data_IF_975315446690
#
_entry.id   IF_975315446690
#
_cell.length_a   1.000
_cell.length_b   1.000
_cell.length_c   1.000
_cell.angle_alpha   90.00
_cell.angle_beta   90.00
_cell.angle_gamma   90.00
#
_symmetry.space_group_name_H-M   'P 1'
#
loop_
_entity.id
_entity.type
_entity.pdbx_description
1 polymer ?
#
# COMPACT_ATOMS: atom_id res chain seq x y z
N UNK A 1 -2.84 -24.30 -17.56
CA UNK A 1 -1.77 -23.46 -16.94
C UNK A 1 -0.94 -24.27 -16.10
N UNK A 2 0.52 -23.94 -16.76
CA UNK A 2 1.52 -24.95 -16.12
C UNK A 2 1.62 -24.34 -14.77
N UNK A 3 2.08 -25.07 -14.17
CA UNK A 3 2.29 -24.35 -12.64
C UNK A 3 3.34 -23.34 -12.42
N UNK A 4 4.34 -23.03 -13.70
CA UNK A 4 5.15 -22.20 -13.35
C UNK A 4 4.77 -20.74 -14.09
N UNK A 5 3.93 -20.99 -14.93
CA UNK A 5 3.06 -19.55 -14.99
C UNK A 5 2.39 -18.75 -14.13
N UNK A 6 1.92 -19.74 -13.06
CA UNK A 6 1.37 -19.33 -12.35
C UNK A 6 1.81 -18.62 -11.05
N UNK A 7 3.28 -18.92 -11.04
CA UNK A 7 3.98 -18.36 -10.16
C UNK A 7 4.48 -16.90 -10.67
N UNK A 8 4.60 -16.88 -12.05
CA UNK A 8 5.37 -16.11 -12.75
C UNK A 8 3.92 -14.56 -12.81
N UNK A 9 2.47 -15.35 -12.92
CA UNK A 9 1.29 -14.28 -12.54
C UNK A 9 1.06 -14.04 -11.60
N UNK A 10 1.67 -14.96 -10.30
CA UNK A 10 1.12 -13.99 -8.66
C UNK A 10 2.22 -12.44 -8.17
N UNK A 11 3.86 -12.90 -9.16
CA UNK A 11 5.00 -12.10 -8.80
C UNK A 11 4.59 -11.01 -9.47
N UNK A 12 3.86 -10.69 -10.35
CA UNK A 12 3.48 -9.75 -11.39
C UNK A 12 2.55 -8.80 -10.43
N UNK A 13 1.35 -10.13 -10.26
CA UNK A 13 0.21 -9.26 -9.58
C UNK A 13 0.14 -8.56 -7.92
N UNK A 14 1.56 -8.85 -7.41
CA UNK A 14 2.13 -8.52 -5.96
C UNK A 14 3.13 -7.21 -6.19
N UNK A 15 3.65 -7.07 -7.54
CA UNK A 15 4.32 -6.22 -7.17
C UNK A 15 3.07 -5.16 -7.75
N UNK A 16 2.13 -5.09 -8.65
CA UNK A 16 0.74 -4.15 -9.58
C UNK A 16 0.32 -3.73 -7.83
N UNK A 17 -0.01 -4.73 -6.89
CA UNK A 17 -0.75 -4.40 -5.76
C UNK A 17 0.08 -3.60 -4.85
N UNK A 18 1.09 -3.80 -4.81
CA UNK A 18 2.39 -3.23 -3.91
C UNK A 18 2.69 -1.75 -4.27
N UNK A 19 2.44 -1.05 -5.82
CA UNK A 19 2.24 -0.36 -6.64
C UNK A 19 0.85 0.84 -6.13
N UNK A 20 -0.04 -0.49 -6.35
CA UNK A 20 -1.41 0.37 -5.88
C UNK A 20 -1.61 1.23 -4.51
N UNK A 21 -1.14 0.06 -3.54
CA UNK A 21 -0.75 0.61 -2.38
C UNK A 21 0.08 1.54 -1.89
N UNK A 22 1.27 2.02 -2.76
CA UNK A 22 2.04 3.13 -2.51
C UNK A 22 1.08 4.27 -2.81
N UNK A 23 0.36 4.10 -3.76
CA UNK A 23 -0.66 5.71 -4.42
C UNK A 23 -1.30 6.03 -3.79
N UNK A 24 -2.25 4.67 -3.08
CA UNK A 24 -3.50 5.06 -2.29
C UNK A 24 -2.64 5.32 -0.99
N UNK A 25 -2.13 4.80 -0.46
CA UNK A 25 -1.08 5.12 1.29
C UNK A 25 -0.92 6.79 0.86
N UNK A 26 -0.11 6.96 -0.21
CA UNK A 26 0.43 8.41 -0.42
C UNK A 26 -0.57 9.60 -0.23
N UNK A 27 -1.67 9.08 -1.32
CA UNK A 27 -2.91 9.98 -1.18
C UNK A 27 -3.61 10.14 0.05
N UNK A 28 -3.87 8.96 0.95
CA UNK A 28 -3.99 8.68 1.94
C UNK A 28 -3.86 9.61 3.17
N UNK A 29 -2.12 9.72 2.96
CA UNK A 29 -1.19 10.46 3.69
C UNK A 29 -1.69 11.94 3.58
N UNK A 30 -1.54 12.15 2.33
CA UNK A 30 -1.83 13.67 1.88
C UNK A 30 -2.78 14.36 2.53
N UNK A 31 -4.34 13.62 2.29
CA UNK A 31 -5.17 13.96 2.62
C UNK A 31 -5.59 13.84 4.40
N UNK A 32 -4.95 12.79 5.13
CA UNK A 32 -5.05 12.92 6.23
C UNK A 32 -4.43 13.63 7.21
N UNK A 33 -3.63 14.68 6.36
CA UNK A 33 -2.51 16.16 6.90
C UNK A 33 -3.19 17.24 6.31
N UNK A 34 -3.45 17.03 5.17
CA UNK A 34 -4.11 18.34 4.69
C UNK A 34 -5.74 18.90 5.14
N UNK A 35 -6.80 17.52 5.35
CA UNK A 35 -7.56 17.12 5.83
C UNK A 35 -7.69 17.71 7.33
N UNK A 36 -7.08 17.97 7.90
CA UNK A 36 -6.64 17.49 9.46
C UNK A 36 -7.95 18.40 10.39
N UNK A 37 -7.94 19.67 10.10
CA UNK A 37 -9.28 20.45 10.42
C UNK A 37 -10.55 19.74 10.49
N UNK A 38 -11.00 18.81 9.52
CA UNK A 38 -11.94 18.59 9.21
C UNK A 38 -11.84 16.49 9.70
N UNK A 39 -11.10 15.84 10.26
CA UNK A 39 -10.77 14.93 10.47
C UNK A 39 -10.45 14.84 12.60
N UNK A 40 -10.13 16.37 12.69
CA UNK A 40 -9.94 16.37 14.18
C UNK A 40 -9.19 15.66 14.99
N UNK A 41 -9.83 14.85 15.90
CA UNK A 41 -9.42 13.67 16.23
C UNK A 41 -8.95 12.55 15.84
N UNK A 42 -9.55 12.01 14.51
CA UNK A 42 -8.71 10.89 14.18
C UNK A 42 -7.53 11.16 12.86
N UNK A 43 -7.53 12.45 12.90
CA UNK A 43 -5.63 12.88 12.00
C UNK A 43 -5.01 11.24 12.31
N UNK A 44 -4.74 11.61 13.80
CA UNK A 44 -3.58 10.49 13.93
C UNK A 44 -4.38 9.19 13.39
N UNK A 45 -5.42 8.73 14.11
CA UNK A 45 -5.51 7.46 13.32
C UNK A 45 -5.29 7.04 11.70
N UNK A 46 -6.31 7.87 11.10
CA UNK A 46 -5.95 7.82 9.57
C UNK A 46 -4.56 8.18 8.73
N UNK A 47 -3.50 8.96 9.45
CA UNK A 47 -2.42 9.07 9.67
C UNK A 47 -1.47 7.69 9.60
N UNK A 48 -1.82 6.94 10.73
CA UNK A 48 -1.05 6.23 10.85
C UNK A 48 -1.51 4.19 10.08
N UNK A 49 -2.90 4.42 9.82
CA UNK A 49 -3.71 3.94 8.49
C UNK A 49 -2.88 4.06 7.11
N UNK A 50 -2.58 5.41 6.81
CA UNK A 50 -1.83 5.29 5.66
C UNK A 50 -0.67 4.93 5.52
N UNK A 51 0.00 5.09 6.96
CA UNK A 51 1.06 4.39 7.10
C UNK A 51 1.68 3.00 6.84
N UNK A 52 0.61 2.40 7.50
CA UNK A 52 0.52 1.04 7.51
C UNK A 52 0.23 0.35 5.70
N UNK A 53 -0.38 1.27 4.91
CA UNK A 53 -0.59 1.00 3.62
C UNK A 53 0.74 0.97 2.80
N UNK A 54 1.54 2.08 3.48
CA UNK A 54 2.99 2.24 2.84
C UNK A 54 3.63 1.33 3.03
N UNK A 55 3.61 0.78 3.81
CA UNK A 55 4.75 -0.18 4.68
C UNK A 55 4.61 -1.65 3.88
N UNK A 56 3.04 -1.98 3.54
CA UNK A 56 2.69 -3.17 2.91
C UNK A 56 3.07 -2.74 1.75
N UNK A 57 2.75 -2.01 0.75
CA UNK A 57 3.22 -2.19 -0.57
C UNK A 57 4.46 -1.68 -0.70
N UNK A 58 5.10 -0.91 0.22
CA UNK A 58 6.50 -1.37 0.46
C UNK A 58 7.36 -2.63 0.34
N UNK A 59 6.81 -3.81 1.29
CA UNK A 59 7.35 -5.25 1.54
C UNK A 59 6.45 -5.81 -0.07
N UNK A 60 5.49 -5.53 -0.65
CA UNK A 60 4.91 -6.46 -1.86
C UNK A 60 5.95 -6.20 -2.61
N UNK A 61 6.59 -4.62 -2.97
CA UNK A 61 7.57 -4.29 -4.24
C UNK A 61 8.93 -4.95 -3.68
N UNK A 62 9.47 -5.25 -2.88
CA UNK A 62 10.86 -5.00 -2.03
C UNK A 62 10.84 -6.86 -1.61
N UNK A 63 9.88 -7.46 -0.85
CA UNK A 63 9.81 -8.52 -0.62
C UNK A 63 10.41 -9.83 -1.91
N UNK A 64 11.45 -10.33 -1.55
CA UNK A 64 11.65 -11.28 -2.26
C UNK A 64 11.14 -13.09 -2.06
N UNK A 65 9.98 -13.16 -2.29
CA UNK A 65 9.18 -14.31 -1.90
C UNK A 65 10.17 -15.63 -2.51
N UNK A 66 11.05 -16.05 -1.89
CA UNK A 66 11.47 -16.94 -2.28
C UNK A 66 10.49 -18.44 -2.62
#
# INVERSE_FOLDING_TARGET
>A
MSSEEAGFGLLVAEKFFGLILLVVGSLATYFAFTSGPALKDYTGFFGFLSLIMLVIGLLLIFARIE
#
